data_IF_204898409078
#
_entry.id   IF_204898409078
#
_cell.length_a   1.000
_cell.length_b   1.000
_cell.length_c   1.000
_cell.angle_alpha   90.00
_cell.angle_beta   90.00
_cell.angle_gamma   90.00
#
_symmetry.space_group_name_H-M   'P 1'
#
loop_
_entity.id
_entity.type
_entity.pdbx_description
1 polymer ?
#
# COMPACT_ATOMS: atom_id res chain seq x y z
N UNK A 1 9.04 13.69 -41.18
CA UNK A 1 8.23 13.99 -40.28
C UNK A 1 8.30 13.79 -38.60
N UNK A 2 9.52 14.52 -38.34
CA UNK A 2 10.49 14.15 -36.85
C UNK A 2 9.44 14.59 -35.62
N UNK A 3 9.59 13.32 -34.87
CA UNK A 3 8.96 13.42 -33.78
C UNK A 3 9.57 14.46 -32.95
N UNK A 4 8.85 15.00 -31.74
CA UNK A 4 8.91 16.21 -31.48
C UNK A 4 9.97 15.56 -30.26
N UNK A 5 10.93 15.99 -29.75
CA UNK A 5 11.82 16.12 -28.93
C UNK A 5 10.94 16.25 -27.42
N UNK A 6 11.08 15.53 -26.83
CA UNK A 6 11.28 15.77 -25.07
C UNK A 6 12.01 17.21 -24.71
N UNK A 7 11.58 18.20 -24.46
CA UNK A 7 12.05 19.31 -23.84
C UNK A 7 12.42 19.07 -22.36
N UNK A 8 13.75 18.88 -22.35
CA UNK A 8 13.96 18.57 -20.83
C UNK A 8 13.82 20.06 -19.96
N UNK A 9 12.84 20.40 -19.56
CA UNK A 9 12.27 21.55 -18.78
C UNK A 9 13.60 21.68 -17.26
N UNK A 10 13.79 22.25 -16.95
CA UNK A 10 14.83 22.52 -15.91
C UNK A 10 13.46 22.93 -14.74
N UNK A 11 12.77 21.76 -14.46
CA UNK A 11 12.34 21.59 -13.15
C UNK A 11 12.41 21.29 -12.10
N UNK A 12 12.66 22.36 -10.97
CA UNK A 12 12.88 22.03 -9.49
C UNK A 12 11.52 20.91 -9.19
N UNK A 13 11.90 19.74 -9.68
CA UNK A 13 11.20 18.70 -9.45
C UNK A 13 10.35 18.11 -8.10
N UNK A 14 8.99 18.66 -8.51
CA UNK A 14 7.90 18.08 -7.21
C UNK A 14 8.00 16.88 -7.10
N UNK A 15 8.13 15.94 -6.10
CA UNK A 15 7.90 14.47 -6.62
C UNK A 15 7.65 13.42 -5.19
N UNK A 16 7.18 12.39 -5.33
CA UNK A 16 6.73 11.55 -4.04
C UNK A 16 8.07 10.17 -3.88
N UNK A 17 8.58 9.87 -2.57
CA UNK A 17 9.30 9.30 -2.70
C UNK A 17 8.77 7.81 -1.46
N UNK A 18 8.07 7.19 -2.32
CA UNK A 18 7.41 6.34 -1.35
C UNK A 18 7.95 4.74 -1.07
N UNK A 19 7.77 4.79 0.71
CA UNK A 19 8.36 3.61 1.27
C UNK A 19 7.47 2.77 1.86
N UNK A 20 6.34 1.37 1.15
CA UNK A 20 6.08 0.61 1.23
C UNK A 20 6.93 -0.67 2.53
N UNK A 21 6.61 -1.04 3.95
CA UNK A 21 7.25 -1.97 4.51
C UNK A 21 6.26 -2.83 4.28
N UNK A 22 6.42 -4.04 5.33
CA UNK A 22 5.96 -5.43 5.71
C UNK A 22 4.70 -4.61 6.81
N UNK A 23 5.16 -3.75 7.69
CA UNK A 23 4.44 -3.47 8.88
C UNK A 23 4.10 -1.75 9.07
N UNK A 24 5.14 -0.68 8.34
CA UNK A 24 4.54 0.46 8.63
C UNK A 24 5.29 0.82 7.29
N UNK A 25 4.72 2.05 6.74
CA UNK A 25 4.99 3.10 5.26
C UNK A 25 5.00 4.00 5.46
N UNK A 26 6.24 4.95 4.73
CA UNK A 26 6.27 6.19 4.42
C UNK A 26 6.20 6.99 3.46
N UNK A 27 5.94 8.55 3.23
CA UNK A 27 5.82 9.13 2.20
C UNK A 27 6.64 10.60 2.33
N UNK A 28 8.14 10.75 1.49
CA UNK A 28 8.54 11.63 1.77
C UNK A 28 8.44 12.46 0.09
N UNK A 29 8.30 13.68 0.07
CA UNK A 29 7.68 14.88 -0.80
C UNK A 29 8.97 15.76 -0.80
N UNK A 30 9.75 15.63 -2.03
CA UNK A 30 10.73 16.31 -2.82
C UNK A 30 10.75 17.18 -3.31
N UNK A 31 10.40 18.74 -3.40
CA UNK A 31 10.21 20.27 -3.59
C UNK A 31 11.65 20.99 -3.71
N UNK A 32 12.27 21.42 -4.42
CA UNK A 32 13.02 23.16 -5.19
C UNK A 32 14.62 22.16 -4.32
N UNK A 33 14.79 20.99 -4.37
CA UNK A 33 16.36 20.25 -3.76
C UNK A 33 16.03 19.87 -1.95
N UNK A 34 14.36 20.06 -1.42
CA UNK A 34 14.80 20.01 -0.04
C UNK A 34 13.66 18.29 0.24
N UNK A 35 13.89 17.72 0.67
CA UNK A 35 13.12 16.60 1.19
C UNK A 35 12.64 16.84 2.71
N UNK A 36 11.04 16.60 2.60
CA UNK A 36 10.29 16.24 3.95
C UNK A 36 9.47 15.08 3.93
N UNK A 37 10.05 14.63 5.12
CA UNK A 37 9.14 13.36 5.82
C UNK A 37 7.53 13.48 6.07
N UNK A 38 6.51 13.51 5.25
CA UNK A 38 5.16 13.80 6.07
C UNK A 38 4.66 13.14 6.86
N UNK A 39 4.27 14.38 7.78
CA UNK A 39 3.50 13.11 8.50
C UNK A 39 1.99 12.78 8.39
N UNK A 40 1.50 11.84 8.91
CA UNK A 40 0.40 11.39 9.03
C UNK A 40 -0.75 12.82 9.12
N UNK A 41 -2.24 12.44 9.48
CA UNK A 41 -2.87 12.90 10.48
C UNK A 41 -2.94 12.89 11.93
N UNK A 42 -1.83 12.38 12.34
CA UNK A 42 -1.77 12.11 13.71
C UNK A 42 -0.13 12.81 14.06
N UNK A 43 0.14 13.48 13.16
CA UNK A 43 1.76 13.69 13.08
C UNK A 43 2.82 12.87 13.08
N UNK A 44 2.56 11.26 13.04
CA UNK A 44 3.36 10.46 13.24
C UNK A 44 4.32 10.64 11.51
N UNK A 45 5.38 10.23 11.25
CA UNK A 45 6.23 10.14 10.35
C UNK A 45 6.42 8.97 9.47
N UNK A 46 5.35 7.61 10.07
CA UNK A 46 5.29 6.60 9.53
C UNK A 46 3.69 6.06 9.74
N UNK A 47 3.43 5.41 9.04
CA UNK A 47 1.72 4.87 8.94
C UNK A 47 1.78 3.43 8.69
N UNK A 48 1.26 2.69 10.23
CA UNK A 48 1.07 1.27 9.61
C UNK A 48 0.77 0.56 8.57
N UNK A 49 1.13 -0.58 7.82
CA UNK A 49 0.21 -0.88 7.06
C UNK A 49 -0.87 -2.03 7.17
N UNK A 50 -1.96 -1.40 7.94
CA UNK A 50 -3.17 -2.23 8.10
C UNK A 50 -4.23 -1.29 7.06
N UNK A 51 -5.20 -2.63 7.04
CA UNK A 51 -6.45 -2.35 6.70
C UNK A 51 -7.26 -2.95 7.06
N UNK A 52 -8.63 -2.28 7.43
CA UNK A 52 -9.47 -3.12 8.41
C UNK A 52 -11.14 -2.66 7.40
N UNK A 53 -11.46 -3.42 7.67
CA UNK A 53 -13.39 -3.60 7.13
C UNK A 53 -14.31 -3.37 8.18
N UNK A 54 -15.26 -3.14 8.06
CA UNK A 54 -16.22 -2.50 8.90
C UNK A 54 -17.44 -2.34 7.73
N UNK A 55 -18.85 -2.61 8.60
CA UNK A 55 -20.35 -2.56 8.11
C UNK A 55 -20.14 -1.22 7.27
N UNK A 56 -19.83 -0.18 7.56
CA UNK A 56 -19.92 1.20 7.40
C UNK A 56 -18.42 1.65 6.77
N UNK A 57 -17.60 1.48 6.66
CA UNK A 57 -16.23 1.91 6.11
C UNK A 57 -14.88 1.15 6.18
N UNK A 58 -14.17 1.72 5.75
CA UNK A 58 -12.97 0.95 5.47
C UNK A 58 -11.57 2.03 6.38
N UNK A 59 -11.25 1.47 7.63
CA UNK A 59 -10.17 2.25 7.94
C UNK A 59 -8.73 1.57 7.44
N UNK A 60 -7.83 2.60 7.15
CA UNK A 60 -6.31 2.63 6.96
C UNK A 60 -5.33 2.90 8.54
N UNK A 61 -4.70 2.69 8.29
CA UNK A 61 -3.18 3.19 8.99
C UNK A 61 -3.56 2.70 10.40
N UNK A 62 -3.36 3.80 11.66
CA UNK A 62 -3.84 3.71 12.63
C UNK A 62 -4.49 3.74 13.41
N UNK A 63 -5.90 4.06 12.38
CA UNK A 63 -7.26 3.50 12.67
C UNK A 63 -7.79 2.20 12.94
N UNK A 64 -7.07 1.77 11.86
CA UNK A 64 -7.33 0.11 11.25
C UNK A 64 -6.21 -0.69 12.67
N UNK A 65 -5.15 -0.08 13.06
CA UNK A 65 -4.68 -0.85 13.92
C UNK A 65 -5.04 -0.64 15.34
N UNK A 66 -5.84 0.41 15.72
CA UNK A 66 -6.50 0.30 16.88
C UNK A 66 -7.78 -0.34 17.11
N UNK A 67 -8.28 -0.64 15.97
CA UNK A 67 -9.43 -1.38 16.35
C UNK A 67 -9.18 -2.72 16.08
N UNK A 68 -7.56 -3.29 15.48
CA UNK A 68 -7.27 -4.97 15.13
C UNK A 68 -7.50 -5.84 16.01
N UNK A 69 -7.62 -5.60 17.60
CA UNK A 69 -8.01 -7.17 18.41
C UNK A 69 -9.55 -7.33 18.56
N UNK A 70 -10.21 -6.34 17.73
CA UNK A 70 -11.85 -6.60 18.10
C UNK A 70 -12.19 -7.41 16.46
N UNK A 71 -11.11 -6.83 15.60
CA UNK A 71 -11.84 -6.71 13.83
C UNK A 71 -10.67 -7.68 13.55
N UNK A 72 -10.32 -8.80 13.75
CA UNK A 72 -9.07 -9.44 13.55
C UNK A 72 -9.25 -9.93 12.56
N UNK A 73 -10.60 -10.49 11.73
CA UNK A 73 -11.20 -11.65 11.03
C UNK A 73 -10.70 -10.61 9.56
N UNK A 74 -10.94 -9.63 10.23
CA UNK A 74 -11.58 -7.84 8.58
C UNK A 74 -10.51 -7.38 8.78
N UNK A 75 -9.02 -7.55 9.68
CA UNK A 75 -8.44 -6.54 9.28
C UNK A 75 -6.85 -7.42 8.93
N UNK A 76 -6.49 -6.86 7.71
CA UNK A 76 -5.10 -7.09 6.76
C UNK A 76 -4.31 -6.46 7.07
N UNK A 77 -3.08 -7.34 6.94
CA UNK A 77 -1.72 -6.49 7.76
C UNK A 77 -0.43 -7.50 7.34
N UNK A 78 0.49 -6.74 7.03
CA UNK A 78 2.03 -8.01 6.57
C UNK A 78 1.81 -8.27 4.74
N UNK A 79 0.63 -7.54 3.91
CA UNK A 79 0.68 -8.22 3.11
C UNK A 79 1.74 -7.94 2.15
N UNK A 80 2.42 -7.27 1.97
CA UNK A 80 3.73 -7.07 0.96
C UNK A 80 4.54 -8.68 0.65
N UNK A 81 4.71 -9.17 1.71
CA UNK A 81 5.27 -10.62 1.60
C UNK A 81 4.26 -11.54 0.65
N UNK A 82 3.44 -11.29 0.65
CA UNK A 82 2.29 -12.40 -0.04
C UNK A 82 2.85 -12.14 -1.77
N UNK A 83 3.24 -10.48 -1.64
CA UNK A 83 2.97 -10.25 -3.42
C UNK A 83 3.92 -10.87 -4.05
N UNK A 84 2.95 -11.51 -5.25
CA UNK A 84 3.31 -12.50 -6.62
C UNK A 84 3.82 -13.84 -6.02
N UNK A 85 3.06 -14.30 -4.77
CA UNK A 85 3.08 -15.37 -4.43
C UNK A 85 2.40 -16.31 -4.24
N UNK A 86 2.18 -17.53 -5.45
CA UNK A 86 1.51 -18.45 -5.35
C UNK A 86 0.28 -18.61 -4.02
N UNK A 87 -1.03 -19.11 -3.69
CA UNK A 87 -1.75 -19.96 -2.84
C UNK A 87 -1.10 -20.62 -2.42
N UNK A 88 -0.04 -21.90 -2.87
CA UNK A 88 0.06 -22.49 -2.18
C UNK A 88 1.56 -22.57 -1.36
N UNK A 89 2.33 -21.13 -1.84
CA UNK A 89 3.45 -20.77 -1.19
C UNK A 89 3.55 -20.90 -0.08
N UNK A 90 5.24 -21.46 0.66
CA UNK A 90 5.29 -21.31 1.73
C UNK A 90 4.64 -20.20 3.18
N UNK A 91 5.82 -19.06 2.58
CA UNK A 91 5.08 -17.52 3.12
C UNK A 91 3.30 -17.32 3.54
N UNK A 92 2.56 -18.43 2.53
CA UNK A 92 1.18 -18.25 2.29
C UNK A 92 0.51 -18.86 3.08
N UNK A 93 1.31 -20.40 3.06
CA UNK A 93 0.89 -20.94 4.85
C UNK A 93 1.37 -20.51 5.63
N UNK A 94 2.20 -20.25 6.06
CA UNK A 94 2.95 -19.40 7.50
C UNK A 94 2.00 -18.26 7.97
N UNK A 95 1.33 -17.81 6.67
CA UNK A 95 0.42 -16.30 6.97
C UNK A 95 -0.68 -16.77 7.17
N UNK A 96 -1.20 -17.95 6.74
CA UNK A 96 -2.50 -18.13 7.22
C UNK A 96 -2.44 -18.99 8.46
N UNK A 97 -1.29 -19.90 9.15
CA UNK A 97 -1.60 -19.95 10.12
C UNK A 97 -1.08 -19.62 11.56
N UNK A 98 -0.38 -18.07 10.85
CA UNK A 98 -0.18 -16.82 11.58
C UNK A 98 -1.37 -15.56 12.67
N UNK A 99 -2.20 -15.87 11.16
CA UNK A 99 -3.58 -14.30 10.88
C UNK A 99 -4.88 -14.95 10.83
N UNK A 100 -5.80 -14.63 11.48
CA UNK A 100 -7.29 -14.73 11.99
C UNK A 100 -8.06 -14.13 10.20
N UNK A 101 -7.77 -13.40 9.32
CA UNK A 101 -8.49 -13.10 8.51
C UNK A 101 -8.25 -14.31 7.24
N UNK A 102 -9.50 -15.02 6.30
CA UNK A 102 -9.76 -16.02 5.70
C UNK A 102 -8.89 -15.37 4.13
N UNK A 103 -7.97 -16.43 4.29
CA UNK A 103 -7.38 -16.70 2.66
C UNK A 103 -8.07 -17.38 1.97
N UNK A 104 -8.12 -16.84 0.51
CA UNK A 104 -8.60 -17.83 -0.15
C UNK A 104 -7.54 -17.50 -1.68
N UNK A 105 -7.87 -18.90 -2.37
CA UNK A 105 -7.02 -19.10 -3.48
C UNK A 105 -8.39 -18.29 -4.70
N UNK A 106 -7.83 -17.44 -5.71
CA UNK A 106 -8.01 -17.23 -6.32
C UNK A 106 -7.37 -17.46 -8.26
N UNK A 107 -7.88 -17.83 -8.26
CA UNK A 107 -6.79 -18.33 -9.51
C UNK A 107 -5.62 -19.13 -9.33
N UNK A 108 -4.95 -19.30 -8.39
CA UNK A 108 -4.20 -19.89 -8.03
C UNK A 108 -3.12 -18.68 -7.58
N UNK A 109 -3.87 -17.32 -6.91
CA UNK A 109 -2.96 -16.37 -6.42
C UNK A 109 -3.74 -16.00 -5.19
N UNK A 110 -3.12 -15.42 -4.51
CA UNK A 110 -3.28 -14.78 -2.75
C UNK A 110 -4.62 -14.01 -3.19
N UNK A 111 -5.32 -14.03 -1.92
CA UNK A 111 -6.59 -12.99 -2.18
C UNK A 111 -6.97 -13.49 -0.79
N UNK A 112 -8.34 -12.04 -0.29
CA UNK A 112 -8.56 -12.06 1.31
C UNK A 112 -10.15 -12.29 1.40
N UNK A 113 -10.77 -12.54 2.30
CA UNK A 113 -12.26 -12.90 1.94
C UNK A 113 -12.67 -12.17 3.64
N UNK A 114 -13.28 -10.91 3.62
CA UNK A 114 -13.93 -9.86 4.59
C UNK A 114 -15.27 -9.68 3.81
N UNK A 115 -15.93 -9.64 5.55
CA UNK A 115 -17.07 -8.91 5.86
C UNK A 115 -16.64 -7.18 5.29
N UNK A 116 -17.67 -6.80 4.22
CA UNK A 116 -17.43 -5.57 4.26
C UNK A 116 -18.93 -5.15 3.83
N UNK A 117 -19.26 -4.18 4.72
CA UNK A 117 -20.90 -3.35 4.08
C UNK A 117 -21.82 -4.95 3.75
N UNK A 118 -21.52 -5.73 5.44
CA UNK A 118 -22.63 -6.58 5.18
C UNK A 118 -22.57 -7.97 3.95
N UNK A 119 -21.23 -7.58 3.58
CA UNK A 119 -20.87 -8.54 2.27
C UNK A 119 -19.88 -9.09 2.17
N UNK A 120 -19.80 -10.64 1.77
CA UNK A 120 -18.62 -11.47 1.73
C UNK A 120 -17.56 -10.22 0.56
N UNK A 121 -16.43 -9.50 0.74
CA UNK A 121 -16.22 -9.42 -0.20
C UNK A 121 -14.59 -9.59 -0.54
N UNK A 122 -13.82 -9.77 -1.94
CA UNK A 122 -12.55 -10.90 -2.00
C UNK A 122 -11.59 -9.72 -2.21
N UNK A 123 -10.59 -9.50 -1.62
CA UNK A 123 -9.33 -8.51 -2.19
C UNK A 123 -8.51 -9.54 -2.41
N UNK A 124 -7.75 -9.03 -3.65
CA UNK A 124 -6.43 -9.23 -4.22
C UNK A 124 -5.31 -8.61 -3.55
N UNK A 125 -4.19 -9.02 -3.20
CA UNK A 125 -2.68 -8.65 -2.40
C UNK A 125 -2.71 -7.64 -3.34
N UNK A 126 -2.97 -7.07 -4.31
CA UNK A 126 -2.74 -5.98 -5.26
C UNK A 126 -3.95 -4.83 -4.82
N UNK A 127 -5.18 -5.43 -4.74
CA UNK A 127 -6.14 -4.36 -4.40
C UNK A 127 -5.76 -4.01 -2.67
N UNK A 128 -5.01 -4.32 -1.49
CA UNK A 128 -5.02 -4.25 -0.71
C UNK A 128 -3.54 -3.17 -0.31
N UNK A 129 -2.93 -3.71 -1.24
CA UNK A 129 -1.57 -3.06 -1.62
C UNK A 129 -2.03 -0.89 -2.36
N UNK A 130 -2.82 -1.53 -3.11
CA UNK A 130 -3.47 0.10 -3.59
C UNK A 130 -4.36 1.17 -3.09
N UNK A 131 -4.74 0.64 -2.16
CA UNK A 131 -5.68 0.82 -0.56
C UNK A 131 -4.40 1.31 0.36
N UNK A 132 -3.57 1.22 -0.04
CA UNK A 132 -2.33 1.41 1.14
C UNK A 132 -1.75 2.41 0.42
N UNK A 133 -1.04 2.22 -0.93
CA UNK A 133 -0.85 3.05 -1.60
C UNK A 133 -1.38 4.81 -1.74
N UNK A 134 -3.04 4.38 -2.09
CA UNK A 134 -3.70 5.57 -2.03
C UNK A 134 -3.52 6.41 -0.62
N UNK A 135 -3.43 5.92 0.59
CA UNK A 135 -3.35 6.52 1.82
C UNK A 135 -2.29 7.37 1.56
N UNK A 136 -0.87 6.60 1.34
CA UNK A 136 -0.02 7.45 1.60
C UNK A 136 0.00 8.77 0.26
N UNK A 137 -0.67 8.14 -0.95
CA UNK A 137 -0.56 9.67 -1.57
C UNK A 137 -1.54 10.94 -1.22
N UNK A 138 -3.03 10.29 -0.28
CA UNK A 138 -3.58 11.33 0.70
C UNK A 138 -2.59 12.02 1.56
N UNK A 139 -1.69 11.57 2.61
CA UNK A 139 -0.80 11.42 3.34
C UNK A 139 -0.15 13.01 2.79
N UNK A 140 0.50 12.51 1.46
CA UNK A 140 1.84 13.17 0.52
C UNK A 140 1.02 14.53 -0.07
N UNK A 141 -0.24 14.46 -0.11
CA UNK A 141 -0.89 15.51 -0.85
C UNK A 141 -1.56 16.51 0.24
N UNK A 142 -1.57 16.05 1.59
CA UNK A 142 -1.39 16.95 2.56
C UNK A 142 -0.58 17.80 2.69
N UNK A 143 0.30 18.02 2.31
CA UNK A 143 1.72 18.79 2.43
C UNK A 143 2.03 19.80 0.88
N UNK A 144 1.81 18.68 -0.01
CA UNK A 144 2.36 19.01 -1.24
C UNK A 144 1.29 20.49 -2.34
N UNK A 145 -0.48 19.78 -1.76
CA UNK A 145 -1.01 20.12 -2.38
C UNK A 145 -2.18 19.37 -3.58
N UNK A 146 -3.05 19.45 -4.12
CA UNK A 146 -3.78 19.06 -5.18
C UNK A 146 -3.41 18.86 -6.19
N UNK A 147 -2.49 18.07 -6.86
CA UNK A 147 -1.54 18.26 -8.51
C UNK A 147 -1.26 16.41 -8.72
N UNK A 148 -0.57 16.78 -10.14
CA UNK A 148 -0.18 15.45 -10.82
C UNK A 148 1.56 15.45 -10.01
N UNK A 149 2.11 14.59 -9.43
CA UNK A 149 3.50 14.27 -8.96
C UNK A 149 4.22 13.23 -9.41
N UNK A 150 5.38 12.66 -10.18
CA UNK A 150 5.93 11.76 -9.99
C UNK A 150 6.59 10.94 -8.61
N UNK A 151 6.06 9.55 -8.73
CA UNK A 151 6.12 8.85 -7.28
C UNK A 151 7.36 8.03 -7.77
N UNK A 152 8.48 7.77 -6.76
CA UNK A 152 9.48 6.76 -6.86
C UNK A 152 9.09 6.07 -5.97
N UNK A 153 8.98 4.63 -5.91
CA UNK A 153 8.53 3.68 -4.70
C UNK A 153 9.87 2.53 -4.70
N UNK A 154 10.02 2.22 -3.31
CA UNK A 154 11.30 1.52 -2.74
C UNK A 154 10.87 -0.10 -2.92
N UNK A 155 11.27 -0.63 -3.39
CA UNK A 155 11.24 -1.89 -3.42
C UNK A 155 12.13 -2.84 -2.91
N UNK A 156 12.17 -3.92 -1.97
CA UNK A 156 12.84 -5.04 -1.65
C UNK A 156 13.92 -5.11 -3.01
N UNK A 157 15.32 -5.69 -2.38
CA UNK A 157 16.30 -6.37 -3.51
C UNK A 157 15.96 -8.13 -3.62
N UNK A 158 15.30 -8.53 -3.28
CA UNK A 158 14.73 -9.71 -3.78
C UNK A 158 13.50 -10.15 -4.40
N UNK A 159 13.15 -8.99 -4.72
CA UNK A 159 11.70 -8.84 -5.45
C UNK A 159 12.15 -9.30 -7.37
N UNK A 160 11.37 -9.58 -7.51
CA UNK A 160 11.06 -9.92 -9.10
C UNK A 160 10.63 -9.15 -9.78
N UNK A 161 11.14 -9.17 -11.27
CA UNK A 161 10.53 -8.02 -12.49
C UNK A 161 8.94 -8.14 -12.28
N UNK A 162 8.45 -8.99 -12.13
CA UNK A 162 7.07 -9.80 -11.81
C UNK A 162 6.11 -8.86 -10.73
N UNK A 163 7.15 -8.84 -9.73
CA UNK A 163 6.20 -8.63 -8.30
C UNK A 163 6.77 -7.39 -8.35
N UNK A 164 7.57 -6.33 -9.39
CA UNK A 164 8.11 -5.00 -8.96
C UNK A 164 6.97 -4.70 -10.42
N UNK A 165 6.21 -4.96 -11.24
CA UNK A 165 5.41 -4.67 -11.68
C UNK A 165 3.71 -4.65 -11.09
N UNK A 166 3.72 -5.44 -10.03
CA UNK A 166 2.05 -5.42 -9.86
C UNK A 166 2.44 -4.79 -8.65
N UNK A 167 3.63 -3.63 -8.59
CA UNK A 167 3.05 -2.65 -7.40
C UNK A 167 3.30 -1.28 -8.36
N UNK A 168 3.65 -1.31 -10.04
CA UNK A 168 3.07 0.02 -10.94
C UNK A 168 1.73 -0.16 -11.34
#
# INVERSE_FOLDING_TARGET
>A
MASPAVQAGTVGSAGFGLHLGSSAACVAFTKDGRVDVVANDLGDRTTPCFVAFTEHDMAVGFAAKQGYVRNTKNTIYHVKQLLGKPFQHETTKQFMNKKQVQVVNRKEDVAFEVDFKGKVTVFSVSEILEILFKKLLEIGQSKAGKGCFDAVLAVPVNFTTDQENLLR
#
